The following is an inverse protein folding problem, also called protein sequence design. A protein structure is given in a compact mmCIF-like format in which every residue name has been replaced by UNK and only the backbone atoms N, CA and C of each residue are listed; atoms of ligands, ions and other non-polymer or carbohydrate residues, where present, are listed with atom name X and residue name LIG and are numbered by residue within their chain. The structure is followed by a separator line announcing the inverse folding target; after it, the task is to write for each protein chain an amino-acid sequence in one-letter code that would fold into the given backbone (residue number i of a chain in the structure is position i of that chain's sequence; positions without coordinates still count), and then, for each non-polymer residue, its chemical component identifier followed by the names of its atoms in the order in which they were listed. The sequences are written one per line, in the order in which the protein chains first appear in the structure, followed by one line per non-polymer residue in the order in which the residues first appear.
data_IF_503594639460
#
_entry.id   IF_503594639460
#
_cell.length_a   1.000
_cell.length_b   1.000
_cell.length_c   1.000
_cell.angle_alpha   90.00
_cell.angle_beta   90.00
_cell.angle_gamma   90.00
#
_symmetry.space_group_name_H-M   'P 1'
#
loop_
_entity.id
_entity.type
_entity.pdbx_description
1 polymer ?
#
# COMPACT_ATOMS: atom_id res chain seq x y z
N UNK A 1 21.49 27.16 9.16
CA UNK A 1 19.92 27.02 9.07
C UNK A 1 19.66 25.53 9.47
N UNK A 2 19.18 24.92 10.71
CA UNK A 2 18.96 23.49 11.14
C UNK A 2 17.59 23.42 11.66
N UNK A 3 16.81 22.41 11.00
CA UNK A 3 15.44 22.23 11.32
C UNK A 3 15.44 20.74 11.33
N UNK A 4 14.15 20.44 12.24
CA UNK A 4 13.91 18.70 12.57
C UNK A 4 12.62 18.69 12.42
N UNK A 5 12.78 17.29 11.20
CA UNK A 5 11.39 17.10 10.82
C UNK A 5 11.35 15.43 11.23
N UNK A 6 10.13 14.87 11.09
CA UNK A 6 9.92 13.56 10.90
C UNK A 6 9.90 13.09 9.12
N UNK A 7 10.73 12.40 9.40
CA UNK A 7 11.01 11.15 7.83
C UNK A 7 9.49 10.66 7.79
N UNK A 8 8.77 10.60 6.95
CA UNK A 8 7.68 10.21 6.07
C UNK A 8 7.80 8.38 5.55
N UNK A 9 6.57 8.30 5.44
CA UNK A 9 5.93 6.64 5.68
C UNK A 9 6.98 5.70 3.84
N UNK A 10 7.31 6.67 2.84
CA UNK A 10 8.31 6.66 1.80
C UNK A 10 9.59 7.26 1.98
N UNK A 11 10.26 7.15 3.19
CA UNK A 11 11.69 6.99 3.67
C UNK A 11 12.20 8.51 3.07
N UNK A 12 11.18 9.76 2.90
CA UNK A 12 11.77 11.38 2.99
C UNK A 12 11.51 12.26 3.99
N UNK A 13 12.19 13.37 3.92
CA UNK A 13 11.81 14.26 4.91
C UNK A 13 11.52 15.56 4.05
N UNK A 14 10.50 16.45 4.47
CA UNK A 14 10.63 17.74 3.83
C UNK A 14 11.54 18.95 4.55
N UNK A 15 11.95 19.82 3.63
CA UNK A 15 12.39 20.86 3.23
C UNK A 15 12.50 21.99 2.47
N UNK A 16 11.98 23.36 2.97
CA UNK A 16 11.64 24.04 1.95
C UNK A 16 10.70 23.56 1.14
N UNK A 17 9.49 22.69 1.06
CA UNK A 17 8.76 22.61 -0.10
C UNK A 17 9.20 21.65 -0.73
N UNK A 18 10.47 21.11 -0.83
CA UNK A 18 10.38 19.51 -1.36
C UNK A 18 10.81 18.87 -0.24
N UNK A 19 11.04 17.58 -0.80
CA UNK A 19 11.24 15.99 -0.28
C UNK A 19 12.76 15.63 -0.26
N UNK A 20 13.51 15.37 0.46
CA UNK A 20 14.86 14.42 0.50
C UNK A 20 14.70 13.13 1.18
N UNK A 21 14.92 12.25 -0.01
CA UNK A 21 15.50 10.62 0.13
C UNK A 21 16.21 10.40 1.85
N UNK A 22 15.57 9.42 2.29
CA UNK A 22 16.90 8.94 3.56
C UNK A 22 17.29 7.39 3.27
N UNK A 23 17.39 6.80 3.86
CA UNK A 23 17.67 5.79 4.46
C UNK A 23 16.29 4.83 4.71
N UNK A 24 16.15 3.76 4.02
CA UNK A 24 14.53 3.03 4.68
C UNK A 24 14.97 2.77 5.92
N UNK A 25 13.42 2.54 6.51
CA UNK A 25 13.39 1.66 7.81
C UNK A 25 13.67 3.03 9.41
N UNK A 26 13.66 4.22 8.84
CA UNK A 26 13.51 5.65 9.50
C UNK A 26 12.30 6.19 9.70
N UNK A 27 11.14 5.59 9.24
CA UNK A 27 9.68 5.83 9.49
C UNK A 27 9.57 6.59 10.89
N UNK A 28 8.89 8.04 10.91
CA UNK A 28 8.59 8.89 12.13
C UNK A 28 10.03 9.18 12.94
N UNK A 29 11.04 8.72 13.02
CA UNK A 29 12.36 9.33 13.61
C UNK A 29 12.20 10.78 12.96
N UNK A 30 12.26 11.63 14.30
CA UNK A 30 13.08 13.14 13.94
C UNK A 30 14.23 12.91 13.66
N UNK A 31 14.84 13.41 12.25
CA UNK A 31 15.80 13.89 11.68
C UNK A 31 16.61 15.79 11.50
N UNK A 32 17.37 15.71 11.96
CA UNK A 32 18.24 17.17 11.91
C UNK A 32 18.46 17.06 10.30
N UNK A 33 17.79 18.43 9.66
CA UNK A 33 18.35 19.11 8.08
C UNK A 33 19.35 19.99 8.71
N UNK A 34 20.60 20.09 8.30
CA UNK A 34 21.61 21.04 8.23
C UNK A 34 22.22 21.57 6.69
N UNK A 35 21.51 22.70 6.49
CA UNK A 35 21.98 23.67 5.63
C UNK A 35 22.47 24.62 6.13
N UNK A 36 24.09 24.50 5.04
CA UNK A 36 25.29 26.34 5.64
C UNK A 36 24.78 26.91 4.39
N UNK A 37 24.84 28.19 5.12
CA UNK A 37 24.12 29.19 4.12
C UNK A 37 25.32 29.26 3.18
N UNK A 38 25.28 29.64 1.64
CA UNK A 38 25.69 29.40 0.60
C UNK A 38 25.96 27.69 0.40
N UNK A 39 25.84 27.03 0.54
CA UNK A 39 25.81 25.30 0.33
C UNK A 39 24.53 25.02 -0.61
N UNK A 40 25.17 24.38 -1.74
CA UNK A 40 24.09 24.17 -2.79
C UNK A 40 23.43 22.76 -2.01
N UNK A 41 23.84 22.18 -1.20
CA UNK A 41 23.32 20.75 -0.06
C UNK A 41 22.80 20.97 1.29
N UNK A 42 21.85 19.83 1.46
CA UNK A 42 21.52 19.74 2.89
C UNK A 42 21.75 18.30 3.38
N UNK A 43 22.31 18.32 4.30
CA UNK A 43 23.01 17.27 5.03
C UNK A 43 21.45 16.91 6.25
N UNK A 44 21.20 15.22 5.90
CA UNK A 44 19.98 14.91 6.57
C UNK A 44 21.04 14.23 7.93
N UNK A 45 20.80 14.04 9.05
CA UNK A 45 21.21 13.97 10.19
C UNK A 45 21.03 13.65 10.89
N UNK A 46 21.15 12.18 11.98
CA UNK A 46 20.15 10.95 12.99
C UNK A 46 19.96 12.27 14.01
N UNK A 47 19.22 11.50 14.99
CA UNK A 47 18.87 12.06 16.42
C UNK A 47 20.93 12.01 17.07
N UNK A 48 21.46 10.68 16.57
CA UNK A 48 22.79 10.66 17.57
C UNK A 48 24.20 11.13 16.97
N UNK A 49 23.56 12.65 16.11
CA UNK A 49 24.35 13.41 15.00
C UNK A 49 25.56 12.98 14.40
N UNK A 50 24.85 12.02 13.70
CA UNK A 50 26.11 11.19 11.88
C UNK A 50 25.15 11.58 11.04
N UNK A 51 25.98 12.73 10.29
CA UNK A 51 25.25 12.64 8.81
C UNK A 51 24.94 11.02 8.27
N UNK A 52 23.52 11.30 8.01
CA UNK A 52 22.94 9.83 7.06
C UNK A 52 23.25 10.09 5.61
N UNK A 53 22.79 11.17 5.16
CA UNK A 53 22.78 11.55 3.93
C UNK A 53 22.65 13.05 3.22
N UNK A 54 23.62 13.32 2.19
CA UNK A 54 24.00 14.74 1.72
C UNK A 54 23.31 15.15 0.19
N UNK A 55 22.06 16.06 0.37
CA UNK A 55 21.25 16.24 -1.06
C UNK A 55 21.86 17.32 -1.96
N UNK A 56 21.66 17.44 -2.81
CA UNK A 56 22.19 18.88 -3.65
C UNK A 56 20.37 19.47 -3.91
N UNK A 57 20.22 20.58 -3.10
CA UNK A 57 19.32 21.33 -2.72
C UNK A 57 18.65 21.57 -4.46
N UNK A 58 17.14 21.28 -4.45
CA UNK A 58 16.07 21.58 -5.37
C UNK A 58 15.80 22.82 -5.27
N UNK A 59 15.23 23.47 -6.54
CA UNK A 59 14.44 25.27 -5.93
C UNK A 59 13.32 25.38 -5.20
N UNK A 60 13.76 26.06 -3.96
CA UNK A 60 12.48 26.13 -2.88
C UNK A 60 11.02 26.05 -3.32
N UNK A 61 10.34 25.36 -2.94
CA UNK A 61 8.90 25.50 -3.54
C UNK A 61 8.43 24.47 -4.69
N UNK A 62 9.53 24.11 -5.63
CA UNK A 62 9.15 23.03 -6.68
C UNK A 62 8.24 21.98 -5.97
N UNK A 63 8.08 21.52 -4.45
CA UNK A 63 7.44 20.05 -4.53
C UNK A 63 7.94 18.83 -4.84
N UNK A 64 9.40 19.19 -5.22
CA UNK A 64 10.23 18.24 -5.75
C UNK A 64 10.99 17.05 -4.82
N UNK A 65 10.77 15.74 -5.95
CA UNK A 65 11.60 14.35 -4.64
C UNK A 65 12.71 14.13 -5.24
N UNK A 66 13.90 14.91 -4.32
CA UNK A 66 15.23 13.82 -4.79
C UNK A 66 15.75 12.46 -3.70
N UNK A 67 15.94 12.06 -4.69
CA UNK A 67 15.85 10.14 -4.42
C UNK A 67 17.30 9.99 -5.18
N UNK A 68 18.15 9.64 -4.28
CA UNK A 68 19.20 8.90 -4.97
C UNK A 68 19.22 7.74 -5.56
N UNK A 69 19.57 7.25 -6.67
CA UNK A 69 19.88 5.96 -7.06
C UNK A 69 19.34 4.90 -5.71
N UNK A 70 20.62 4.53 -5.00
CA UNK A 70 20.82 3.73 -3.84
C UNK A 70 19.45 3.99 -2.66
N UNK A 71 19.01 4.99 -2.55
CA UNK A 71 17.57 5.17 -1.49
C UNK A 71 16.26 4.38 -2.42
N UNK A 72 16.07 4.74 -3.63
CA UNK A 72 15.25 3.94 -4.85
C UNK A 72 15.14 2.88 -4.50
N UNK A 73 16.44 2.02 -5.18
CA UNK A 73 16.68 0.71 -4.64
C UNK A 73 16.41 0.34 -3.64
N UNK A 74 16.60 0.57 -2.32
CA UNK A 74 16.66 0.11 -1.25
C UNK A 74 15.41 0.39 -0.58
N UNK A 75 14.48 1.13 -0.90
CA UNK A 75 13.07 1.86 -0.58
C UNK A 75 12.43 0.38 -1.54
N UNK A 76 12.68 -0.09 -2.71
CA UNK A 76 12.23 -0.73 -3.46
C UNK A 76 12.26 -2.07 -3.01
N UNK A 77 13.37 -2.56 -3.07
CA UNK A 77 13.94 -3.90 -1.98
C UNK A 77 12.91 -4.27 -0.50
N UNK A 78 12.94 -3.13 0.00
CA UNK A 78 11.80 -3.10 1.62
C UNK A 78 10.30 -3.39 0.99
N UNK A 79 9.90 -2.34 -0.04
CA UNK A 79 8.93 -2.37 -0.10
C UNK A 79 8.38 -3.86 -0.85
N UNK A 80 9.02 -4.35 -1.45
CA UNK A 80 8.80 -5.80 -2.33
C UNK A 80 8.84 -6.80 -1.41
N UNK A 81 9.84 -6.98 -0.16
CA UNK A 81 10.21 -8.11 0.38
C UNK A 81 8.73 -7.89 1.41
N UNK A 82 8.37 -6.71 1.98
CA UNK A 82 7.04 -6.52 2.19
C UNK A 82 5.81 -7.68 1.70
N UNK A 83 5.56 -7.54 0.52
CA UNK A 83 4.95 -8.87 -0.29
C UNK A 83 5.28 -10.26 0.23
N UNK A 84 3.67 -11.09 0.31
CA UNK A 84 3.61 -12.08 0.35
C UNK A 84 3.21 -13.12 -0.19
N UNK A 85 2.89 -14.28 -0.87
CA UNK A 85 2.25 -14.69 -1.52
C UNK A 85 1.39 -15.88 -0.39
N UNK A 86 1.51 -15.35 0.53
CA UNK A 86 0.74 -16.53 1.86
C UNK A 86 -0.81 -15.87 1.24
N UNK A 87 -1.67 -16.88 1.85
CA UNK A 87 -2.97 -16.41 1.99
C UNK A 87 -3.63 -15.94 2.16
N UNK A 88 -4.02 -14.36 1.99
CA UNK A 88 -4.49 -13.07 2.56
C UNK A 88 -5.83 -12.78 3.40
N UNK A 89 -6.60 -14.41 2.87
CA UNK A 89 -8.06 -14.13 3.80
C UNK A 89 -7.66 -15.70 3.74
N UNK A 90 -8.50 -16.40 4.76
CA UNK A 90 -9.01 -17.47 5.36
C UNK A 90 -9.73 -18.11 4.20
N UNK A 91 -9.73 -19.21 3.53
CA UNK A 91 -10.91 -19.72 2.53
C UNK A 91 -11.91 -19.44 3.02
N UNK A 92 -13.12 -18.68 1.79
CA UNK A 92 -14.31 -18.53 2.29
C UNK A 92 -14.87 -19.58 2.86
N UNK A 93 -15.37 -19.60 3.37
CA UNK A 93 -16.55 -20.91 4.17
C UNK A 93 -17.89 -20.80 2.90
N UNK A 94 -18.02 -21.79 3.16
CA UNK A 94 -19.29 -21.91 2.61
C UNK A 94 -20.75 -21.68 3.58
N UNK A 95 -21.35 -20.45 3.73
CA UNK A 95 -22.10 -20.17 4.26
C UNK A 95 -23.63 -19.93 3.69
N UNK A 96 -24.32 -20.95 3.89
CA UNK A 96 -25.89 -21.13 3.07
C UNK A 96 -26.24 -20.07 3.85
N UNK A 97 -27.64 -19.91 3.01
CA UNK A 97 -28.33 -18.25 3.48
C UNK A 97 -28.86 -18.70 5.05
N UNK A 98 -29.28 -18.15 5.74
CA UNK A 98 -29.59 -18.22 7.17
C UNK A 98 -31.13 -18.32 7.42
N UNK A 99 -31.73 -18.21 8.15
CA UNK A 99 -33.18 -18.31 8.48
C UNK A 99 -33.77 -16.96 8.05
N UNK A 100 -33.32 -15.77 8.33
CA UNK A 100 -33.29 -14.37 7.83
C UNK A 100 -33.37 -14.10 6.25
N UNK A 101 -32.63 -14.59 5.78
CA UNK A 101 -32.40 -14.35 4.51
C UNK A 101 -33.45 -15.28 3.60
N UNK A 102 -33.59 -17.04 4.34
CA UNK A 102 -34.84 -17.64 3.23
C UNK A 102 -36.14 -16.67 3.48
N UNK A 103 -36.55 -16.03 4.70
CA UNK A 103 -37.40 -14.96 5.06
C UNK A 103 -37.92 -14.32 4.01
N UNK A 104 -36.71 -13.69 3.82
CA UNK A 104 -36.24 -12.39 2.83
C UNK A 104 -37.47 -12.75 1.70
N UNK A 105 -36.44 -13.70 1.08
CA UNK A 105 -36.64 -14.24 -0.27
C UNK A 105 -38.37 -14.82 -0.45
N UNK A 106 -38.53 -15.03 0.28
CA UNK A 106 -39.91 -15.66 0.22
C UNK A 106 -41.22 -14.90 0.60
N UNK A 107 -40.65 -13.62 0.70
CA UNK A 107 -41.34 -12.10 0.90
C UNK A 107 -40.91 -11.22 -0.36
N UNK A 108 -39.67 -11.31 -0.85
CA UNK A 108 -39.54 -11.15 -2.02
C UNK A 108 -39.97 -11.41 -3.56
N UNK A 109 -39.89 -12.69 -3.33
CA UNK A 109 -40.14 -13.67 -4.50
C UNK A 109 -41.47 -14.75 -4.75
N UNK A 110 -42.16 -14.66 -3.79
CA UNK A 110 -43.59 -15.32 -3.96
C UNK A 110 -43.12 -16.44 -4.18
N UNK A 111 -44.49 -16.72 -5.21
CA UNK A 111 -44.33 -18.32 -5.58
C UNK A 111 -43.10 -18.58 -6.85
N UNK A 112 -42.56 -17.15 -7.66
CA UNK A 112 -41.74 -17.08 -8.16
C UNK A 112 -40.10 -17.58 -7.99
N UNK A 113 -39.68 -17.35 -6.33
CA UNK A 113 -38.77 -17.92 -5.91
C UNK A 113 -38.70 -19.16 -5.73
N UNK A 114 -39.20 -19.87 -6.04
CA UNK A 114 -39.23 -21.11 -5.97
C UNK A 114 -37.96 -21.56 -7.24
N UNK A 115 -36.92 -21.71 -6.52
CA UNK A 115 -35.22 -22.46 -7.14
C UNK A 115 -35.64 -23.53 -7.96
N UNK A 116 -35.50 -23.73 -8.93
CA UNK A 116 -35.92 -24.88 -9.59
C UNK A 116 -34.45 -26.03 -9.43
N UNK A 117 -34.95 -27.25 -9.03
CA UNK A 117 -33.58 -27.65 -8.59
C UNK A 117 -33.76 -28.62 -10.01
N UNK A 118 -32.41 -27.54 -10.53
CA UNK A 118 -31.42 -28.39 -11.52
C UNK A 118 -31.16 -29.50 -11.69
N UNK A 119 -31.47 -30.84 -11.89
CA UNK A 119 -30.80 -31.84 -11.74
C UNK A 119 -29.93 -32.26 -13.41
N UNK A 120 -28.48 -32.01 -12.72
CA UNK A 120 -27.27 -31.96 -13.86
C UNK A 120 -27.18 -33.19 -15.11
N UNK A 121 -27.73 -34.69 -14.16
CA UNK A 121 -27.93 -35.55 -15.08
C UNK A 121 -29.03 -35.44 -15.95
N UNK A 122 -30.07 -35.22 -15.58
CA UNK A 122 -31.26 -34.53 -16.48
C UNK A 122 -30.88 -34.16 -17.63
N UNK A 123 -30.11 -33.00 -17.13
CA UNK A 123 -29.94 -31.87 -18.35
C UNK A 123 -28.90 -32.45 -18.96
N UNK A 124 -27.59 -32.84 -18.72
CA UNK A 124 -27.10 -33.75 -19.57
C UNK A 124 -27.14 -34.65 -20.57
N UNK A 125 -28.54 -35.40 -20.23
CA UNK A 125 -28.90 -36.29 -21.41
C UNK A 125 -29.48 -35.66 -22.17
N UNK A 126 -30.30 -34.36 -22.02
CA UNK A 126 -30.61 -33.88 -22.83
C UNK A 126 -29.89 -32.63 -23.60
N UNK A 127 -29.15 -32.50 -23.50
CA UNK A 127 -27.28 -31.68 -24.03
C UNK A 127 -26.87 -32.88 -24.87
N UNK A 128 -26.79 -34.04 -24.66
CA UNK A 128 -26.22 -35.26 -25.17
C UNK A 128 -26.82 -35.63 -26.40
N UNK A 129 -27.97 -35.29 -26.49
CA UNK A 129 -28.79 -35.51 -27.73
C UNK A 129 -30.11 -36.56 -27.86
N UNK A 130 -30.99 -36.26 -27.98
CA UNK A 130 -32.25 -37.09 -28.75
C UNK A 130 -31.37 -38.24 -29.86
N UNK A 131 -30.75 -39.44 -29.56
CA UNK A 131 -30.83 -40.29 -30.87
C UNK A 131 -32.17 -40.64 -31.06
#
# INVERSE_FOLDING_TARGET
MVQTRPVADNATVAFRGNRYSTPPGLRGVEVTLRHRLGSATVDVVSPAGTVLVSHRLAPWGAGTIVRTPEHHAALEQVVLSAFTTDRPCERKGNHPPGPDALAAATRLLGDHGREPVVDLAVYAQIAGGAS
#
